data_IF_368057701528
#
_entry.id   IF_368057701528
#
_cell.length_a   1.000
_cell.length_b   1.000
_cell.length_c   1.000
_cell.angle_alpha   90.00
_cell.angle_beta   90.00
_cell.angle_gamma   90.00
#
_symmetry.space_group_name_H-M   'P 1'
#
loop_
_entity.id
_entity.type
_entity.pdbx_description
1 polymer ?
#
# COMPACT_ATOMS: atom_id res chain seq x y z
N UNK A 1 8.36 16.40 -3.87
CA UNK A 1 8.14 15.63 -2.47
C UNK A 1 9.64 15.26 -1.83
N UNK A 2 9.97 14.18 -2.10
CA UNK A 2 11.18 14.19 -1.68
C UNK A 2 12.25 15.71 -0.99
N UNK A 3 12.45 15.75 -1.85
CA UNK A 3 12.84 17.55 -1.94
C UNK A 3 12.70 18.15 -1.10
N UNK A 4 11.45 18.85 -1.19
CA UNK A 4 10.50 19.44 0.09
C UNK A 4 10.52 19.52 1.81
N UNK A 5 10.40 17.93 1.75
CA UNK A 5 10.76 17.36 3.23
C UNK A 5 12.18 18.04 3.59
N UNK A 6 13.63 17.65 2.20
CA UNK A 6 14.43 17.75 2.97
C UNK A 6 14.83 19.04 3.02
N UNK A 7 14.05 20.14 2.21
CA UNK A 7 14.00 21.57 2.32
C UNK A 7 14.19 22.14 3.98
N UNK A 8 13.09 21.35 4.55
CA UNK A 8 12.76 21.54 5.99
C UNK A 8 13.75 20.70 7.41
N UNK A 9 14.48 20.47 6.73
CA UNK A 9 15.01 19.10 7.51
C UNK A 9 15.16 20.21 9.11
N UNK A 10 16.12 21.20 8.60
CA UNK A 10 16.53 22.17 10.04
C UNK A 10 15.91 22.72 10.78
N UNK A 11 14.15 22.43 10.58
CA UNK A 11 13.22 22.66 11.60
C UNK A 11 12.80 21.56 11.80
N UNK A 12 13.07 20.53 12.01
CA UNK A 12 12.67 18.98 12.26
C UNK A 12 13.62 18.51 13.27
N UNK A 13 12.92 18.03 14.64
CA UNK A 13 13.03 17.52 15.38
C UNK A 13 13.73 15.81 15.10
N UNK A 14 13.76 15.38 13.66
CA UNK A 14 13.66 14.02 13.48
C UNK A 14 14.72 14.01 12.09
N UNK A 15 15.53 13.02 11.78
CA UNK A 15 16.21 12.83 10.74
C UNK A 15 15.26 13.05 9.28
N UNK A 16 15.53 14.44 8.34
CA UNK A 16 14.49 14.11 7.45
C UNK A 16 14.88 13.14 6.34
N UNK A 17 15.69 12.27 6.46
CA UNK A 17 15.62 10.69 5.60
C UNK A 17 14.51 9.59 6.33
N UNK A 18 14.20 9.99 7.14
CA UNK A 18 13.20 8.87 7.73
C UNK A 18 11.76 9.45 7.32
N UNK A 19 11.53 10.50 6.70
CA UNK A 19 10.63 10.93 6.47
C UNK A 19 10.45 10.49 4.93
N UNK A 20 11.43 10.95 4.19
CA UNK A 20 11.56 10.92 2.81
C UNK A 20 11.46 9.17 2.64
N UNK A 21 12.15 8.47 3.32
CA UNK A 21 11.85 6.69 3.44
C UNK A 21 10.08 6.71 3.48
N UNK A 22 9.79 7.20 4.30
CA UNK A 22 8.12 6.86 4.90
C UNK A 22 7.42 6.97 3.42
N UNK A 23 7.50 8.05 3.19
CA UNK A 23 7.40 8.87 2.20
C UNK A 23 7.02 7.89 0.86
N UNK A 24 8.37 7.81 0.32
CA UNK A 24 8.62 6.80 -0.98
C UNK A 24 8.20 5.71 -0.58
N UNK A 25 8.18 4.85 0.79
CA UNK A 25 7.77 3.37 0.91
C UNK A 25 6.61 3.17 1.06
N UNK A 26 5.42 4.28 1.40
CA UNK A 26 3.85 4.18 1.11
C UNK A 26 3.93 4.05 -0.30
N UNK A 27 4.42 4.86 -1.03
CA UNK A 27 3.94 5.31 -2.49
C UNK A 27 4.27 3.97 -3.20
N UNK A 28 5.37 3.09 -2.78
CA UNK A 28 5.95 1.90 -3.72
C UNK A 28 5.19 1.11 -2.78
N UNK A 29 4.53 0.41 -1.70
CA UNK A 29 3.76 -0.44 -1.49
C UNK A 29 2.32 -0.29 -2.31
N UNK A 30 1.40 0.80 -1.85
CA UNK A 30 0.53 1.26 -2.82
C UNK A 30 0.67 0.77 -4.12
N UNK A 31 2.06 1.02 -4.96
CA UNK A 31 1.96 0.96 -6.43
C UNK A 31 2.23 -0.62 -6.68
N UNK A 32 2.99 -1.28 -5.71
CA UNK A 32 3.61 -2.45 -6.19
C UNK A 32 3.94 -3.62 -5.72
N UNK A 33 3.15 -3.82 -4.17
CA UNK A 33 2.87 -4.86 -3.29
C UNK A 33 1.46 -5.13 -2.91
N UNK A 34 0.79 -3.64 -3.66
CA UNK A 34 -0.94 -3.66 -3.06
C UNK A 34 -1.68 -3.45 -5.04
N UNK A 35 -1.60 -4.68 -5.41
CA UNK A 35 -1.98 -4.32 -7.66
C UNK A 35 -3.27 -4.83 -7.12
N UNK A 36 -3.94 -3.64 -6.83
CA UNK A 36 -5.70 -4.08 -6.77
C UNK A 36 -6.20 -3.23 -7.93
N UNK A 37 -5.33 -2.37 -9.07
CA UNK A 37 -6.28 -1.91 -10.66
C UNK A 37 -6.30 -0.70 -10.61
N UNK A 38 -5.76 0.10 -9.33
CA UNK A 38 -5.91 1.63 -9.36
C UNK A 38 -4.28 2.34 -9.33
N UNK A 39 -4.60 3.01 -10.58
CA UNK A 39 -3.08 3.60 -10.85
C UNK A 39 -3.27 5.26 -9.68
N UNK A 40 -2.02 4.71 -9.20
CA UNK A 40 -1.76 6.26 -8.13
C UNK A 40 -1.58 7.30 -8.99
N UNK A 41 -2.23 8.72 -8.66
CA UNK A 41 -1.85 9.43 -9.76
C UNK A 41 -1.37 10.54 -8.45
N UNK A 42 -1.93 10.74 -7.34
CA UNK A 42 -2.15 11.95 -6.75
C UNK A 42 -1.34 11.45 -5.19
N UNK A 43 -0.17 11.95 -4.54
CA UNK A 43 0.32 11.61 -3.41
C UNK A 43 0.46 12.84 -2.30
N UNK A 44 0.19 12.97 -1.40
CA UNK A 44 0.11 13.74 -0.03
C UNK A 44 1.07 13.35 0.95
N UNK A 45 1.84 13.71 1.64
CA UNK A 45 2.76 13.57 2.72
C UNK A 45 2.62 14.74 3.81
N UNK A 46 2.09 14.93 4.38
CA UNK A 46 2.06 15.59 6.03
C UNK A 46 2.91 14.94 6.76
N UNK A 47 3.50 15.80 7.54
CA UNK A 47 4.48 15.41 9.13
C UNK A 47 4.62 16.83 9.62
N UNK A 48 4.72 16.79 10.57
CA UNK A 48 4.86 17.68 11.60
C UNK A 48 6.37 17.88 11.99
N UNK A 49 6.91 18.76 13.19
CA UNK A 49 8.26 18.75 13.98
C UNK A 49 8.64 17.80 14.56
N UNK A 50 7.46 16.71 15.44
CA UNK A 50 8.03 15.98 15.83
C UNK A 50 8.17 14.31 15.38
N UNK A 51 8.19 14.55 13.83
CA UNK A 51 8.13 13.23 12.76
C UNK A 51 7.37 12.61 12.81
N UNK A 52 5.80 13.12 13.36
CA UNK A 52 4.94 12.19 12.94
C UNK A 52 4.33 12.50 11.62
N UNK A 53 4.02 11.56 10.48
CA UNK A 53 3.51 11.81 9.56
C UNK A 53 2.39 10.90 9.22
N UNK A 54 1.30 11.28 8.05
CA UNK A 54 0.38 10.77 7.95
C UNK A 54 0.99 11.10 5.96
N UNK A 55 -0.24 9.82 4.65
CA UNK A 55 0.05 10.02 3.81
C UNK A 55 -1.67 9.69 3.29
N UNK A 56 -2.07 10.52 2.32
CA UNK A 56 -3.26 10.28 1.66
C UNK A 56 -2.79 10.30 0.23
N UNK A 57 -3.09 9.12 -0.35
CA UNK A 57 -2.86 8.50 -1.87
C UNK A 57 -3.98 8.14 -2.62
N UNK A 58 -4.26 8.81 -3.83
CA UNK A 58 -5.79 8.65 -4.25
C UNK A 58 -5.12 7.21 -5.82
N UNK A 59 -5.47 6.74 -6.03
CA UNK A 59 -5.32 5.91 -7.21
C UNK A 59 -6.69 6.02 -8.58
N UNK A 60 -7.00 5.65 -9.37
CA UNK A 60 -7.73 5.77 -10.50
C UNK A 60 -7.87 4.12 -11.15
N UNK A 61 -8.97 3.56 -10.94
CA UNK A 61 -8.96 2.97 -11.96
C UNK A 61 -9.72 3.84 -13.71
N UNK A 62 -8.96 3.47 -14.29
CA UNK A 62 -9.50 4.28 -15.52
C UNK A 62 -10.53 3.97 -16.53
N UNK A 63 -10.44 2.52 -16.33
CA UNK A 63 -12.00 1.71 -17.53
C UNK A 63 -13.25 2.06 -16.69
N UNK A 64 -13.26 2.38 -15.51
CA UNK A 64 -14.37 2.58 -14.77
C UNK A 64 -14.90 4.21 -14.09
N UNK A 65 -13.52 4.76 -14.23
CA UNK A 65 -13.54 5.85 -13.68
C UNK A 65 -13.30 6.26 -11.85
N UNK A 66 -13.11 4.65 -11.52
CA UNK A 66 -13.98 5.01 -10.01
C UNK A 66 -12.03 5.16 -9.47
N UNK A 67 -12.15 5.95 -8.17
CA UNK A 67 -11.14 6.08 -7.45
C UNK A 67 -11.17 5.42 -5.76
N UNK A 68 -10.04 5.05 -5.80
CA UNK A 68 -9.69 4.43 -4.17
C UNK A 68 -8.61 5.02 -3.17
N UNK A 69 -8.70 4.98 -2.13
CA UNK A 69 -7.96 6.07 -1.37
C UNK A 69 -6.91 4.69 -0.56
N UNK A 70 -5.91 5.25 0.06
CA UNK A 70 -5.04 5.05 0.71
C UNK A 70 -4.31 5.98 1.55
N UNK A 71 -4.26 4.99 2.79
CA UNK A 71 -4.43 6.04 3.78
C UNK A 71 -3.57 5.19 4.79
N UNK A 72 -2.18 6.18 5.43
CA UNK A 72 -1.07 5.59 6.38
C UNK A 72 -1.14 6.45 7.65
N UNK A 73 -0.36 6.09 8.22
CA UNK A 73 -0.45 6.91 9.74
C UNK A 73 0.71 6.02 10.50
N UNK A 74 1.57 7.39 10.44
CA UNK A 74 3.19 7.10 11.44
C UNK A 74 2.16 6.23 13.35
N UNK A 75 0.98 6.76 13.46
CA UNK A 75 1.23 5.95 14.91
C UNK A 75 0.20 4.71 14.97
N UNK A 76 1.48 4.15 15.39
CA UNK A 76 0.85 2.42 15.81
C UNK A 76 1.23 1.35 14.13
N UNK A 77 2.27 2.01 13.20
CA UNK A 77 2.61 1.65 12.43
C UNK A 77 4.09 0.54 12.76
N UNK A 78 3.41 -0.68 12.50
CA UNK A 78 5.04 -1.66 13.14
C UNK A 78 5.54 -1.94 12.31
N UNK A 79 5.26 -1.82 10.50
CA UNK A 79 5.50 -2.32 9.56
C UNK A 79 5.61 -1.77 8.10
N UNK A 80 5.87 -1.34 7.39
CA UNK A 80 5.53 -0.54 6.06
C UNK A 80 5.10 -2.00 4.87
N UNK A 81 5.38 -3.55 5.59
CA UNK A 81 5.39 -4.19 4.00
C UNK A 81 3.97 -5.25 4.98
N UNK A 82 3.54 -5.29 5.96
CA UNK A 82 2.64 -6.22 6.83
C UNK A 82 1.36 -5.27 7.40
N UNK A 83 0.46 -5.61 7.38
CA UNK A 83 -1.26 -4.36 7.24
C UNK A 83 -0.74 -2.92 7.70
N UNK A 84 -0.05 -2.05 6.32
CA UNK A 84 0.41 -1.16 6.84
C UNK A 84 -0.59 0.16 6.86
N UNK A 85 -2.01 -0.25 5.85
CA UNK A 85 -2.28 0.42 5.78
C UNK A 85 -3.56 0.86 6.95
N UNK A 86 -3.38 2.25 7.47
CA UNK A 86 -4.82 2.91 8.13
C UNK A 86 -6.07 2.44 7.34
N UNK A 87 -6.09 2.51 6.72
CA UNK A 87 -7.20 2.23 5.82
C UNK A 87 -7.15 2.49 4.26
N UNK A 88 -7.93 1.97 3.38
CA UNK A 88 -7.68 1.51 2.20
C UNK A 88 -9.32 1.66 1.71
N UNK A 89 -9.90 2.82 1.52
CA UNK A 89 -10.97 3.16 1.21
C UNK A 89 -11.20 3.17 -0.82
N UNK A 90 -12.67 2.48 -0.87
CA UNK A 90 -13.09 2.39 -1.80
C UNK A 90 -14.10 1.21 -2.40
N UNK A 91 -14.29 1.24 -3.29
CA UNK A 91 -15.54 0.19 -3.96
C UNK A 91 -14.23 -1.03 -4.25
N UNK A 92 -14.51 -2.36 -3.69
CA UNK A 92 -13.77 -3.83 -3.79
C UNK A 92 -14.08 -4.61 -4.82
N UNK A 93 -12.84 -5.21 -5.39
CA UNK A 93 -12.53 -5.85 -6.34
C UNK A 93 -12.08 -7.16 -6.79
N UNK A 94 -12.64 -7.71 -7.47
CA UNK A 94 -12.69 -9.43 -7.58
C UNK A 94 -10.81 -9.82 -8.01
N UNK A 95 -10.28 -8.85 -8.53
CA UNK A 95 -8.27 -9.16 -9.04
C UNK A 95 -7.60 -8.52 -8.04
N UNK A 96 -6.85 -8.36 -7.24
CA UNK A 96 -6.31 -7.78 -6.36
C UNK A 96 -5.05 -9.06 -5.64
N UNK A 97 -3.95 -8.45 -6.55
CA UNK A 97 -2.63 -9.14 -5.47
C UNK A 97 -2.21 -8.38 -4.24
N UNK A 98 -2.48 -9.09 -3.51
CA UNK A 98 -1.74 -7.85 -1.81
C UNK A 98 -1.03 -9.10 -1.11
N UNK A 99 0.22 -8.01 -0.94
CA UNK A 99 1.40 -8.94 -0.90
C UNK A 99 1.84 -7.88 1.15
N UNK A 100 0.76 -7.59 1.26
CA UNK A 100 1.01 -6.87 2.42
C UNK A 100 -0.07 -7.28 3.18
N UNK A 101 -1.01 -7.98 2.80
CA UNK A 101 -1.79 -9.08 3.33
C UNK A 101 -0.82 -10.25 4.48
N UNK A 102 -1.43 -9.89 6.06
CA UNK A 102 -0.71 -10.42 6.89
C UNK A 102 -0.74 -12.23 6.33
N UNK A 103 -1.77 -12.80 6.26
CA UNK A 103 -1.50 -14.21 5.21
C UNK A 103 -0.61 -14.58 3.84
N UNK A 104 0.39 -13.11 3.77
CA UNK A 104 0.84 -13.43 2.30
C UNK A 104 2.19 -13.78 2.90
N UNK A 105 2.95 -13.70 4.24
CA UNK A 105 3.61 -13.62 4.89
C UNK A 105 4.62 -14.74 4.27
N UNK A 106 4.19 -16.08 3.49
CA UNK A 106 5.45 -17.23 3.14
C UNK A 106 5.82 -16.48 1.76
N UNK A 107 4.93 -15.42 0.80
CA UNK A 107 5.72 -15.11 -0.15
C UNK A 107 6.16 -13.78 0.32
N UNK A 108 6.13 -13.09 0.96
CA UNK A 108 7.45 -11.93 1.53
C UNK A 108 8.56 -12.51 1.60
N UNK A 109 8.87 -13.75 2.92
CA UNK A 109 9.93 -14.19 2.96
C UNK A 109 10.38 -15.01 1.85
N UNK A 110 9.97 -15.36 0.93
CA UNK A 110 10.05 -16.72 -0.44
C UNK A 110 11.05 -15.13 -1.73
N UNK A 111 9.98 -14.12 -1.90
CA UNK A 111 10.15 -13.05 -2.91
C UNK A 111 12.03 -12.73 -2.97
N UNK A 112 12.27 -12.38 -1.80
CA UNK A 112 13.86 -11.92 -1.40
C UNK A 112 14.87 -12.53 -1.73
N UNK A 113 14.57 -14.31 -1.74
CA UNK A 113 15.69 -15.70 -1.60
C UNK A 113 15.57 -15.64 -3.47
N UNK A 114 14.28 -15.49 -3.86
CA UNK A 114 14.29 -15.88 -5.54
C UNK A 114 15.58 -14.13 -6.28
N UNK A 115 14.63 -13.40 -5.45
CA UNK A 115 15.25 -11.70 -6.24
C UNK A 115 17.18 -11.78 -6.60
N UNK A 116 17.67 -12.86 -5.29
CA UNK A 116 18.84 -13.13 -5.43
C UNK A 116 19.35 -14.27 -6.29
N UNK A 117 18.67 -14.44 -7.12
CA UNK A 117 18.74 -15.44 -7.84
C UNK A 117 19.19 -15.17 -9.25
N UNK A 118 20.19 -15.86 -9.43
CA UNK A 118 20.90 -15.03 -11.02
C UNK A 118 19.41 -14.77 -12.18
N UNK A 119 19.71 -13.80 -12.72
CA UNK A 119 18.50 -13.01 -13.25
C UNK A 119 18.02 -14.18 -14.76
N UNK A 120 19.06 -14.61 -15.42
CA UNK A 120 18.94 -15.83 -16.26
C UNK A 120 18.24 -16.47 -15.57
N UNK A 121 18.15 -17.31 -15.03
CA UNK A 121 17.49 -18.19 -14.09
C UNK A 121 16.31 -17.93 -13.99
N UNK A 122 15.92 -16.84 -13.50
CA UNK A 122 14.40 -16.48 -13.22
C UNK A 122 13.74 -16.16 -14.96
N UNK A 123 14.51 -15.66 -15.34
CA UNK A 123 14.32 -15.70 -17.00
C UNK A 123 13.77 -16.61 -17.87
N UNK A 124 14.34 -17.68 -17.46
CA UNK A 124 14.72 -18.49 -17.80
C UNK A 124 13.07 -19.82 -17.67
N UNK A 125 12.82 -19.55 -16.11
CA UNK A 125 11.91 -20.23 -15.52
C UNK A 125 10.40 -19.29 -16.16
N UNK A 126 10.34 -18.11 -15.62
CA UNK A 126 9.22 -17.22 -16.77
C UNK A 126 9.01 -17.65 -18.11
N UNK A 127 9.96 -17.81 -18.87
CA UNK A 127 9.78 -18.33 -20.50
C UNK A 127 9.51 -19.73 -20.22
N UNK A 128 9.63 -20.78 -19.23
CA UNK A 128 9.14 -21.95 -19.11
C UNK A 128 7.80 -22.19 -18.32
N UNK A 129 7.24 -20.96 -17.45
CA UNK A 129 6.08 -20.99 -17.60
C UNK A 129 4.59 -20.00 -18.37
N UNK A 130 5.07 -19.92 -19.56
CA UNK A 130 4.59 -19.35 -20.59
C UNK A 130 3.79 -20.58 -21.39
N UNK A 131 4.81 -21.93 -21.52
CA UNK A 131 4.07 -22.61 -22.09
C UNK A 131 3.04 -23.96 -21.19
N UNK A 132 2.96 -23.74 -19.87
CA UNK A 132 2.20 -24.52 -19.04
C UNK A 132 1.36 -24.13 -18.90
N UNK A 133 0.15 -25.26 -18.45
CA UNK A 133 -1.02 -24.49 -18.25
C UNK A 133 -1.45 -24.24 -16.58
N UNK A 134 -1.64 -23.52 -16.35
CA UNK A 134 -1.56 -23.28 -15.16
C UNK A 134 -2.88 -23.19 -14.45
N UNK A 135 -3.72 -23.71 -13.15
CA UNK A 135 -5.16 -23.89 -12.99
C UNK A 135 -5.37 -22.61 -12.58
N UNK A 136 -6.69 -22.75 -12.97
CA UNK A 136 -7.50 -21.52 -12.81
C UNK A 136 -7.35 -20.62 -11.88
N UNK A 137 -7.09 -20.80 -10.52
CA UNK A 137 -6.98 -20.57 -9.65
C UNK A 137 -5.98 -19.20 -9.29
N UNK A 138 -4.73 -18.96 -10.76
CA UNK A 138 -4.08 -18.24 -10.76
C UNK A 138 -4.45 -16.89 -11.11
N UNK A 139 -4.80 -15.92 -10.09
CA UNK A 139 -4.96 -14.44 -11.04
C UNK A 139 -4.46 -13.73 -11.82
N UNK A 140 -2.98 -14.01 -11.68
CA UNK A 140 -2.10 -13.58 -12.43
C UNK A 140 -1.71 -14.14 -13.95
N UNK A 141 -1.83 -13.32 -15.05
CA UNK A 141 -1.99 -14.09 -16.20
C UNK A 141 -0.25 -14.24 -16.90
N UNK A 142 -0.25 -15.48 -17.29
CA UNK A 142 1.29 -15.23 -17.97
C UNK A 142 1.75 -14.49 -18.87
N UNK A 143 0.86 -13.60 -19.66
CA UNK A 143 0.66 -13.16 -20.81
C UNK A 143 0.97 -11.67 -20.48
N UNK A 144 0.61 -11.62 -18.96
CA UNK A 144 1.54 -10.24 -18.94
C UNK A 144 2.99 -9.73 -18.06
N UNK A 145 3.43 -10.84 -18.43
CA UNK A 145 4.65 -10.81 -18.37
C UNK A 145 6.09 -11.45 -19.48
N UNK A 146 6.66 -10.01 -19.47
CA UNK A 146 7.95 -10.50 -20.06
C UNK A 146 9.20 -10.86 -19.85
N UNK A 147 9.64 -12.23 -19.84
CA UNK A 147 10.55 -12.49 -19.51
C UNK A 147 11.87 -11.76 -19.77
N UNK A 148 12.20 -11.27 -21.17
CA UNK A 148 13.35 -10.42 -21.47
C UNK A 148 13.10 -8.68 -21.07
N UNK A 149 12.25 -8.39 -20.88
CA UNK A 149 12.01 -6.92 -19.78
C UNK A 149 12.31 -6.94 -18.84
N UNK A 150 11.90 -8.09 -17.58
CA UNK A 150 11.87 -8.52 -16.19
C UNK A 150 13.39 -9.15 -16.15
N UNK A 151 14.23 -9.88 -17.26
CA UNK A 151 15.68 -9.70 -17.15
C UNK A 151 16.49 -8.68 -16.28
N UNK A 152 16.00 -7.36 -16.77
CA UNK A 152 16.60 -6.02 -16.38
C UNK A 152 16.13 -5.62 -15.15
N UNK A 153 14.85 -6.12 -14.83
CA UNK A 153 14.74 -5.69 -13.19
C UNK A 153 14.85 -6.03 -12.63
N UNK A 154 14.82 -7.92 -12.39
CA UNK A 154 15.71 -8.79 -11.74
C UNK A 154 17.56 -8.61 -11.79
N UNK A 155 17.93 -8.13 -12.87
CA UNK A 155 19.70 -7.83 -12.49
C UNK A 155 19.64 -6.61 -11.46
N UNK A 156 18.66 -5.52 -11.62
CA UNK A 156 18.65 -4.56 -10.48
C UNK A 156 18.51 -5.01 -9.12
N UNK A 157 17.95 -5.86 -9.08
CA UNK A 157 17.38 -6.34 -7.63
C UNK A 157 18.81 -7.77 -7.20
N UNK A 158 18.97 -8.73 -7.98
CA UNK A 158 20.23 -8.72 -7.88
C UNK A 158 21.82 -8.01 -7.54
N UNK A 159 21.40 -7.27 -8.14
CA UNK A 159 22.81 -6.38 -7.67
C UNK A 159 23.24 -5.35 -6.47
N UNK A 160 21.59 -5.54 -5.65
CA UNK A 160 21.64 -5.19 -4.48
C UNK A 160 21.78 -6.18 -3.17
N UNK A 161 22.03 -5.86 -2.18
CA UNK A 161 21.62 -6.28 -0.82
C UNK A 161 20.35 -6.73 -0.70
N UNK A 162 19.29 -7.42 -0.74
CA UNK A 162 18.07 -7.96 -0.55
C UNK A 162 18.22 -8.30 0.79
N UNK A 163 17.56 -7.87 2.01
CA UNK A 163 17.65 -8.53 3.07
C UNK A 163 16.12 -9.32 3.73
N UNK A 164 15.18 -8.68 2.92
CA UNK A 164 13.58 -8.80 3.18
C UNK A 164 13.12 -8.27 2.10
N UNK A 165 12.03 -7.87 2.40
CA UNK A 165 10.85 -7.79 1.25
C UNK A 165 10.90 -6.40 1.05
N UNK A 166 11.08 -5.56 2.59
CA UNK A 166 11.00 -4.01 2.40
C UNK A 166 12.18 -3.55 1.72
N UNK A 167 13.43 -3.90 1.96
CA UNK A 167 14.58 -3.46 1.13
C UNK A 167 14.48 -4.05 -0.35
N UNK A 168 13.64 -4.91 -0.43
CA UNK A 168 13.64 -5.15 -1.85
C UNK A 168 12.46 -4.74 -2.62
N UNK A 169 11.51 -4.08 -2.13
CA UNK A 169 10.57 -2.66 -2.70
C UNK A 169 11.63 -1.48 -2.62
N UNK A 170 12.04 -1.28 -1.58
CA UNK A 170 13.14 0.08 -2.13
C UNK A 170 14.11 -0.05 -3.02
N UNK A 171 14.26 -1.06 -3.96
CA UNK A 171 15.03 -1.25 -5.54
C UNK A 171 14.54 -0.40 -6.36
N UNK A 172 15.86 0.62 -6.45
CA UNK A 172 15.36 1.11 -8.02
C UNK A 172 15.17 0.42 -9.55
N UNK A 173 13.87 1.03 -10.08
CA UNK A 173 13.56 0.12 -11.42
C UNK A 173 12.70 -1.27 -10.86
N UNK A 174 12.63 -1.79 -9.47
CA UNK A 174 11.63 -2.95 -9.47
C UNK A 174 10.38 -2.47 -9.04
N UNK A 175 9.39 -2.06 -10.11
CA UNK A 175 7.94 -2.15 -10.14
C UNK A 175 6.84 -2.89 -9.89
N UNK A 176 5.92 -2.96 -10.23
CA UNK A 176 4.63 -3.49 -9.43
C UNK A 176 4.87 -4.96 -10.45
N UNK A 177 4.84 -4.95 -11.68
CA UNK A 177 5.51 -6.22 -12.62
C UNK A 177 6.70 -7.01 -12.29
N UNK A 178 7.34 -6.55 -11.92
CA UNK A 178 8.80 -7.33 -11.65
C UNK A 178 8.28 -8.10 -10.11
N UNK A 179 8.06 -7.18 -8.98
CA UNK A 179 6.93 -7.94 -7.91
C UNK A 179 6.40 -9.06 -8.13
N UNK A 180 5.53 -8.42 -9.14
CA UNK A 180 4.24 -9.70 -9.67
C UNK A 180 5.10 -10.75 -10.24
N UNK A 181 5.61 -10.97 -10.88
CA UNK A 181 6.59 -12.03 -11.54
C UNK A 181 7.05 -12.59 -10.49
N UNK A 182 8.18 -12.32 -9.07
CA UNK A 182 8.50 -13.12 -8.51
C UNK A 182 7.63 -13.33 -7.64
N UNK A 183 6.45 -13.17 -7.04
CA UNK A 183 5.32 -13.49 -6.38
C UNK A 183 4.65 -14.52 -6.91
N UNK A 184 4.46 -14.49 -8.66
CA UNK A 184 4.28 -15.61 -9.23
C UNK A 184 5.14 -16.79 -9.29
N UNK A 185 6.82 -17.07 -9.44
CA UNK A 185 7.96 -17.28 -9.29
C UNK A 185 7.73 -18.23 -7.93
N UNK A 186 7.51 -17.15 -6.81
CA UNK A 186 7.81 -17.81 -5.00
C UNK A 186 6.54 -18.35 -5.02
N UNK A 187 5.51 -18.67 -5.63
CA UNK A 187 4.22 -19.51 -5.31
C UNK A 187 4.09 -20.84 -6.16
N UNK A 188 5.04 -20.54 -7.15
CA UNK A 188 5.41 -22.19 -8.01
C UNK A 188 6.40 -22.60 -7.67
N UNK A 189 7.75 -22.22 -7.32
CA UNK A 189 8.31 -22.85 -7.00
C UNK A 189 8.53 -23.27 -5.58
N UNK A 190 8.41 -22.47 -4.44
CA UNK A 190 8.15 -22.59 -3.23
C UNK A 190 6.88 -23.17 -2.85
N UNK A 191 6.01 -22.86 -3.82
CA UNK A 191 4.38 -23.30 -2.59
C UNK A 191 4.23 -21.73 -1.65
N UNK A 192 4.90 -20.70 -1.92
CA UNK A 192 4.73 -19.86 -0.79
C UNK A 192 3.82 -19.09 -1.40
N UNK A 193 2.30 -18.98 -1.53
CA UNK A 193 1.08 -18.24 -2.04
C UNK A 193 1.59 -16.77 -1.65
N UNK A 194 0.65 -15.83 -2.60
CA UNK A 194 0.62 -14.56 -2.19
C UNK A 194 -0.77 -14.07 -2.02
N UNK A 195 -1.46 -13.75 -1.14
CA UNK A 195 -2.60 -13.10 -0.87
C UNK A 195 -3.93 -12.29 -1.91
N UNK A 196 -4.62 -12.72 -2.46
CA UNK A 196 -5.73 -12.40 -3.06
C UNK A 196 -7.06 -11.14 -2.29
N UNK A 197 -6.58 -10.92 -1.55
CA UNK A 197 -7.51 -10.27 -0.27
C UNK A 197 -7.39 -8.85 -0.21
N UNK A 198 -8.76 -8.09 -1.07
CA UNK A 198 -9.09 -6.93 -1.54
C UNK A 198 -8.67 -6.23 0.31
N UNK A 199 -7.96 -5.25 0.20
CA UNK A 199 -8.24 -4.58 1.66
C UNK A 199 -9.20 -3.77 1.78
N UNK A 200 -9.78 -2.86 0.44
CA UNK A 200 -10.72 -1.89 0.67
C UNK A 200 -11.76 -2.00 1.93
N UNK A 201 -12.73 -1.05 1.99
CA UNK A 201 -13.27 -1.03 2.94
C UNK A 201 -14.51 -0.08 2.04
N UNK A 202 -15.75 -0.03 2.24
CA UNK A 202 -16.42 0.84 2.38
C UNK A 202 -16.72 2.13 3.45
N UNK A 203 -16.40 2.56 3.05
CA UNK A 203 -16.95 4.12 4.04
C UNK A 203 -17.46 5.69 3.12
N UNK A 204 -18.84 4.62 3.01
CA UNK A 204 -19.70 6.14 2.62
C UNK A 204 -20.92 6.25 3.65
N UNK A 205 -20.32 6.67 5.29
CA UNK A 205 -21.44 6.81 6.26
C UNK A 205 -22.03 7.94 5.81
N UNK A 206 -21.55 8.89 4.81
CA UNK A 206 -22.45 10.35 4.31
C UNK A 206 -22.71 10.25 2.66
N UNK A 207 -22.86 9.15 2.20
CA UNK A 207 -23.26 9.04 0.96
C UNK A 207 -22.31 9.27 -0.09
N UNK A 208 -21.73 8.92 -2.06
CA UNK A 208 -21.14 9.09 -2.64
C UNK A 208 -21.25 10.13 -3.58
N UNK A 209 -20.63 10.34 -4.35
CA UNK A 209 -20.76 11.60 -5.53
C UNK A 209 -21.66 10.98 -6.66
N UNK A 210 -21.19 9.75 -6.64
CA UNK A 210 -22.23 9.01 -8.51
C UNK A 210 -23.28 8.69 -7.24
N UNK A 211 -24.02 9.07 -6.00
CA UNK A 211 -25.49 8.59 -5.39
C UNK A 211 -25.31 7.34 -4.74
N UNK A 212 -24.19 6.89 -4.80
CA UNK A 212 -24.29 5.09 -4.36
C UNK A 212 -23.64 5.11 -3.14
N UNK A 213 -24.24 4.90 -2.36
CA UNK A 213 -25.77 4.19 -1.43
C UNK A 213 -26.44 5.15 -1.84
N UNK A 214 -26.65 6.13 -1.62
CA UNK A 214 -26.99 7.90 -1.84
C UNK A 214 -26.11 8.82 -1.87
N UNK A 215 -26.77 10.12 -2.55
CA UNK A 215 -26.16 11.31 -2.78
C UNK A 215 -25.39 11.85 -1.57
N UNK A 216 -24.45 12.87 -1.41
CA UNK A 216 -23.47 13.06 -0.48
C UNK A 216 -24.35 14.15 0.63
N UNK A 217 -24.69 13.70 1.74
CA UNK A 217 -25.30 14.26 3.17
C UNK A 217 -24.85 15.26 3.43
N UNK A 218 -23.97 16.35 2.89
CA UNK A 218 -23.66 17.52 2.83
C UNK A 218 -23.38 18.01 4.65
N UNK A 219 -25.12 18.18 4.90
CA UNK A 219 -25.50 18.54 6.28
C UNK A 219 -24.43 17.74 7.78
N UNK A 220 -24.96 16.55 7.34
CA UNK A 220 -23.98 15.69 8.57
C UNK A 220 -22.73 15.53 8.28
N UNK A 221 -22.09 15.29 6.63
CA UNK A 221 -20.25 16.02 6.49
C UNK A 221 -20.34 17.17 7.44
N UNK A 222 -20.80 18.23 7.45
CA UNK A 222 -20.05 19.75 7.75
C UNK A 222 -20.42 19.56 9.15
N UNK A 223 -21.44 18.68 10.22
CA UNK A 223 -21.45 18.84 11.11
C UNK A 223 -20.55 18.03 11.81
N UNK A 224 -20.36 16.73 10.82
CA UNK A 224 -18.83 15.63 11.30
C UNK A 224 -17.67 16.68 11.62
N UNK A 225 -17.52 17.05 10.59
CA UNK A 225 -16.38 18.21 10.45
C UNK A 225 -16.00 19.52 11.71
N UNK A 226 -17.58 19.88 12.17
CA UNK A 226 -17.24 20.79 13.09
C UNK A 226 -16.75 19.88 14.22
N UNK A 227 -17.93 19.13 14.71
CA UNK A 227 -17.53 18.09 15.86
C UNK A 227 -15.76 17.83 15.95
N UNK A 228 -15.27 17.15 14.48
CA UNK A 228 -13.81 17.06 15.19
C UNK A 228 -12.86 17.96 14.99
N UNK A 229 -13.52 19.18 14.13
CA UNK A 229 -12.30 20.31 14.45
C UNK A 229 -12.91 21.13 15.39
N UNK A 230 -13.46 20.92 16.68
CA UNK A 230 -13.92 21.56 18.03
C UNK A 230 -13.19 20.83 18.80
N UNK A 231 -13.09 19.30 18.54
CA UNK A 231 -12.16 18.56 19.38
C UNK A 231 -11.01 18.59 19.32
N UNK A 232 -10.30 18.86 18.19
CA UNK A 232 -8.94 19.00 18.02
C UNK A 232 -8.43 20.45 18.56
N UNK A 233 -9.21 21.49 18.30
CA UNK A 233 -9.18 22.59 18.61
C UNK A 233 -9.05 22.78 20.49
N UNK A 234 -10.59 22.40 20.95
CA UNK A 234 -10.04 21.71 22.40
C UNK A 234 -8.85 21.54 23.00
N UNK A 235 -8.76 20.52 22.14
CA UNK A 235 -7.79 19.18 23.13
C UNK A 235 -5.98 20.35 22.58
N UNK A 236 -5.97 21.11 21.90
CA UNK A 236 -5.17 21.89 22.20
C UNK A 236 -4.92 23.04 22.97
N UNK A 237 -6.13 23.64 23.65
CA UNK A 237 -6.04 24.20 24.68
C UNK A 237 -6.46 23.50 26.04
N UNK A 238 -5.50 22.12 26.19
CA UNK A 238 -5.91 21.36 27.06
C UNK A 238 -7.02 20.55 27.44
N UNK A 239 -8.12 20.98 26.95
CA UNK A 239 -9.54 20.33 27.16
C UNK A 239 -9.39 18.90 25.97
N UNK A 240 -9.16 17.54 26.75
CA UNK A 240 -8.67 16.19 25.99
C UNK A 240 -10.40 15.29 26.30
N UNK A 241 -10.83 15.58 26.80
CA UNK A 241 -12.41 14.80 26.59
C UNK A 241 -12.94 14.01 25.89
N UNK A 242 -13.18 15.30 24.85
CA UNK A 242 -13.93 14.87 23.41
C UNK A 242 -12.99 14.33 22.76
N UNK A 243 -11.73 14.89 22.58
CA UNK A 243 -10.96 13.68 22.03
C UNK A 243 -10.87 12.55 22.55
N UNK A 244 -10.49 12.64 23.86
CA UNK A 244 -10.48 10.86 24.41
C UNK A 244 -11.67 10.03 24.38
N UNK A 245 -13.01 10.22 24.43
CA UNK A 245 -14.30 9.63 23.89
C UNK A 245 -13.77 9.18 22.41
N UNK A 246 -13.35 9.80 21.45
CA UNK A 246 -13.28 9.85 20.15
C UNK A 246 -12.51 8.90 19.50
N UNK A 247 -11.54 8.83 20.49
CA UNK A 247 -10.59 8.11 20.97
C UNK A 247 -10.83 6.31 20.86
N UNK A 248 -11.68 6.52 22.03
CA UNK A 248 -12.42 5.32 23.06
C UNK A 248 -13.73 4.68 21.57
N UNK A 249 -13.96 5.70 20.84
CA UNK A 249 -15.33 5.17 20.02
C UNK A 249 -14.07 4.38 18.69
N UNK A 250 -12.89 5.06 18.12
CA UNK A 250 -12.62 4.52 17.36
C UNK A 250 -11.67 2.86 17.74
N UNK A 251 -11.56 2.93 19.08
CA UNK A 251 -11.29 1.70 19.45
C UNK A 251 -12.43 0.78 19.62
N UNK A 252 -13.74 1.21 19.93
CA UNK A 252 -14.23 0.18 20.06
C UNK A 252 -15.17 -0.18 18.58
N UNK A 253 -15.17 0.95 17.85
CA UNK A 253 -15.38 -0.27 16.19
C UNK A 253 -14.45 -0.39 15.42
N UNK A 254 -12.86 -0.50 16.05
CA UNK A 254 -11.89 -0.73 15.19
C UNK A 254 -11.28 -2.48 15.69
N UNK A 255 -12.67 -3.22 16.57
CA UNK A 255 -12.74 -4.47 16.43
C UNK A 255 -13.79 -5.48 15.97
N UNK A 256 -13.97 -5.49 14.59
CA UNK A 256 -14.33 -6.82 14.32
C UNK A 256 -13.15 -7.45 13.90
N UNK A 257 -12.78 -8.38 14.74
CA UNK A 257 -11.98 -9.39 14.10
C UNK A 257 -12.85 -10.22 13.33
N UNK A 258 -12.01 -10.82 12.10
CA UNK A 258 -12.30 -11.26 11.00
C UNK A 258 -11.61 -11.25 10.08
#
# INVERSE_FOLDING_TARGET
APQEILARGEELSVEPDRLVYASRMAAKVDSAALQDGFRIYHHVFFFDRAGRWCVVQQGMRETTGMARRYHWISEGLSSFVEEPHAGVVGRRVDTVLNLVAREAAPAREAIPDLAGRPPEELAGELARLKRMRLPRRHQVLASDLNPARLKTVFLAAYQQEIRDFESLLGVRGLGAKGVRALALLSELLYGAPASFRDPARYSYAHGGKDGTPYPVDRETYDRTIQALRRAVRRARLGNREELAALRRLATALGTEEA
#
